data_IF_693497893709
#
_entry.id   IF_693497893709
#
_cell.length_a   1.000
_cell.length_b   1.000
_cell.length_c   1.000
_cell.angle_alpha   90.00
_cell.angle_beta   90.00
_cell.angle_gamma   90.00
#
_symmetry.space_group_name_H-M   'P 1'
#
loop_
_entity.id
_entity.type
_entity.pdbx_description
1 polymer ?
#
# COMPACT_ATOMS: atom_id res chain seq x y z
N UNK A 1 8.95 -31.75 62.80
CA UNK A 1 7.45 -30.81 62.30
C UNK A 1 8.09 -29.60 62.34
N UNK A 2 8.44 -29.18 63.49
CA UNK A 2 8.88 -27.91 63.96
C UNK A 2 10.54 -26.95 63.10
N UNK A 3 11.01 -27.98 62.79
CA UNK A 3 12.09 -27.02 61.64
C UNK A 3 11.73 -26.70 60.29
N UNK A 4 10.64 -27.57 60.13
CA UNK A 4 10.24 -27.16 58.67
C UNK A 4 9.09 -26.22 58.23
N UNK A 5 8.74 -25.92 59.44
CA UNK A 5 7.47 -25.16 59.72
C UNK A 5 8.29 -23.56 59.71
N UNK A 6 9.69 -23.37 60.23
CA UNK A 6 10.55 -22.36 60.06
C UNK A 6 10.87 -22.19 58.96
N UNK A 7 11.20 -23.00 58.12
CA UNK A 7 12.11 -23.29 56.97
C UNK A 7 10.75 -22.90 56.07
N UNK A 8 9.34 -22.66 56.23
CA UNK A 8 8.50 -22.40 55.14
C UNK A 8 7.86 -21.52 56.17
N UNK A 9 7.95 -20.62 56.89
CA UNK A 9 7.92 -19.37 57.29
C UNK A 9 8.50 -18.18 56.89
N UNK A 10 9.93 -19.09 56.80
CA UNK A 10 11.00 -17.88 56.23
C UNK A 10 10.94 -18.01 54.69
N UNK A 11 10.44 -18.83 54.15
CA UNK A 11 10.53 -18.60 52.39
C UNK A 11 9.30 -18.11 52.29
N UNK A 12 7.73 -17.71 53.25
CA UNK A 12 6.82 -17.15 52.87
C UNK A 12 6.71 -15.52 52.88
N UNK A 13 8.09 -15.33 54.41
CA UNK A 13 8.56 -13.73 54.74
C UNK A 13 9.35 -13.78 53.72
N UNK A 14 10.63 -14.50 52.90
CA UNK A 14 11.15 -13.56 51.58
C UNK A 14 9.91 -13.56 50.43
N UNK A 15 9.09 -13.73 50.04
CA UNK A 15 8.40 -14.00 48.90
C UNK A 15 7.14 -12.48 49.21
N UNK A 16 6.86 -12.04 50.81
CA UNK A 16 5.97 -11.02 50.49
C UNK A 16 7.23 -9.61 50.63
N UNK A 17 8.35 -9.71 50.60
CA UNK A 17 9.41 -8.73 50.65
C UNK A 17 9.75 -8.48 49.12
N UNK A 18 9.78 -8.92 47.82
CA UNK A 18 9.99 -9.14 46.52
C UNK A 18 9.37 -8.03 46.02
N UNK A 19 8.26 -6.99 46.37
CA UNK A 19 7.96 -5.32 46.30
C UNK A 19 8.77 -4.33 46.03
N UNK A 20 9.88 -4.36 45.37
CA UNK A 20 10.55 -3.02 44.86
C UNK A 20 9.46 -2.11 44.55
N UNK A 21 9.59 -1.41 44.93
CA UNK A 21 9.07 0.14 44.70
C UNK A 21 9.37 0.42 43.09
N UNK A 22 8.46 0.19 42.60
CA UNK A 22 9.37 0.74 40.64
C UNK A 22 9.71 2.55 41.37
N UNK A 23 11.23 2.86 40.79
CA UNK A 23 11.13 4.19 41.34
C UNK A 23 10.35 4.54 40.39
N UNK A 24 9.93 6.10 40.79
CA UNK A 24 8.93 6.40 40.35
C UNK A 24 9.71 7.36 39.31
N UNK A 25 8.65 7.52 37.32
CA UNK A 25 10.00 7.83 36.58
C UNK A 25 10.22 8.87 37.06
N UNK A 26 11.90 9.46 36.84
CA UNK A 26 12.19 10.14 37.14
C UNK A 26 12.19 11.46 35.83
N UNK A 27 10.99 12.47 36.68
CA UNK A 27 11.48 13.52 35.67
C UNK A 27 12.23 14.22 35.00
N UNK A 28 12.53 14.03 33.71
CA UNK A 28 13.86 14.25 32.81
C UNK A 28 14.72 13.54 32.29
N UNK A 29 14.36 12.35 32.22
CA UNK A 29 14.94 11.06 31.73
C UNK A 29 14.28 10.69 30.53
N UNK A 30 12.79 10.95 30.34
CA UNK A 30 12.22 10.76 28.64
C UNK A 30 12.59 11.58 28.01
N UNK A 31 13.48 11.20 27.14
CA UNK A 31 13.56 12.05 25.99
C UNK A 31 12.05 12.07 25.23
N UNK A 32 11.71 13.62 24.60
CA UNK A 32 11.31 13.84 23.58
C UNK A 32 11.27 14.32 22.42
N UNK A 33 12.84 13.94 21.98
CA UNK A 33 13.70 13.95 20.75
C UNK A 33 12.90 13.27 19.88
N UNK A 34 12.41 14.00 18.98
CA UNK A 34 11.50 13.17 17.41
C UNK A 34 13.27 12.79 16.76
N UNK A 35 13.48 11.02 16.78
CA UNK A 35 14.48 10.90 16.21
C UNK A 35 14.46 10.85 14.53
N UNK A 36 13.25 11.28 14.14
CA UNK A 36 13.15 11.50 12.68
C UNK A 36 13.30 13.47 12.31
N UNK A 37 13.79 13.62 12.77
CA UNK A 37 14.19 15.36 12.16
C UNK A 37 15.30 14.90 11.35
N UNK A 38 14.89 15.90 10.21
CA UNK A 38 16.05 16.09 9.51
C UNK A 38 16.98 17.26 9.95
N UNK A 39 18.21 17.59 10.65
CA UNK A 39 18.53 18.73 11.00
C UNK A 39 19.97 19.34 9.50
N UNK A 40 19.96 20.37 9.50
CA UNK A 40 20.39 21.25 8.40
C UNK A 40 21.89 20.92 8.59
N UNK A 41 22.54 20.91 7.54
CA UNK A 41 23.76 20.81 7.28
C UNK A 41 24.55 21.90 5.81
N UNK A 42 24.91 22.45 5.74
CA UNK A 42 24.92 23.70 4.71
C UNK A 42 26.20 23.26 4.17
N UNK A 43 27.33 22.28 4.69
CA UNK A 43 28.28 22.12 3.79
C UNK A 43 28.33 20.57 3.85
N UNK A 44 27.37 20.03 3.66
CA UNK A 44 27.10 18.20 3.24
C UNK A 44 25.70 18.79 1.86
N UNK A 45 25.78 18.88 0.83
CA UNK A 45 24.66 19.13 -0.14
C UNK A 45 23.51 18.29 -0.16
N UNK A 46 24.01 17.40 0.18
CA UNK A 46 22.94 16.07 -0.06
C UNK A 46 22.54 16.07 1.34
N UNK A 47 23.04 16.10 2.27
CA UNK A 47 22.32 16.49 3.97
C UNK A 47 21.14 17.90 3.78
N UNK A 48 21.51 18.70 3.24
CA UNK A 48 20.90 19.76 3.13
C UNK A 48 19.78 19.68 2.16
N UNK A 49 19.74 19.36 0.75
CA UNK A 49 18.73 18.46 0.28
C UNK A 49 17.65 17.55 1.31
N UNK A 50 17.97 16.84 1.73
CA UNK A 50 17.28 16.26 2.77
C UNK A 50 16.59 16.75 3.53
N UNK A 51 16.98 18.05 4.25
CA UNK A 51 16.68 19.14 5.34
C UNK A 51 15.61 19.48 4.33
N UNK A 52 15.70 20.15 2.99
CA UNK A 52 14.92 21.42 2.21
C UNK A 52 13.29 20.43 2.11
N UNK A 53 13.89 18.98 1.25
CA UNK A 53 12.14 18.11 1.54
C UNK A 53 11.83 17.96 2.86
N UNK A 54 12.58 17.70 4.01
CA UNK A 54 12.15 17.96 5.13
C UNK A 54 11.14 18.97 5.81
N UNK A 55 11.63 20.17 5.11
CA UNK A 55 10.94 20.99 5.69
C UNK A 55 9.66 21.57 4.78
N UNK A 56 9.79 21.14 3.40
CA UNK A 56 8.83 21.03 2.69
C UNK A 56 7.45 20.28 2.77
N UNK A 57 7.73 18.93 3.06
CA UNK A 57 6.81 18.10 3.18
C UNK A 57 6.69 17.47 4.33
N UNK A 58 7.33 17.87 5.71
CA UNK A 58 7.21 17.30 6.70
C UNK A 58 7.19 15.61 6.95
N UNK A 59 7.86 15.32 5.62
CA UNK A 59 9.12 13.49 5.20
C UNK A 59 10.28 13.63 5.29
N UNK A 60 10.71 12.77 6.95
CA UNK A 60 12.36 12.33 6.38
C UNK A 60 12.26 11.40 5.20
N UNK A 61 13.55 11.31 4.52
CA UNK A 61 14.15 10.80 3.91
C UNK A 61 15.40 10.35 4.06
N UNK A 62 16.13 8.96 4.03
CA UNK A 62 17.05 8.16 4.41
C UNK A 62 17.73 7.79 3.40
N UNK A 63 19.02 7.28 3.50
CA UNK A 63 19.91 6.56 2.33
C UNK A 63 20.32 5.22 3.18
N UNK A 64 19.99 5.41 4.83
CA UNK A 64 20.33 4.18 5.51
C UNK A 64 19.33 3.88 6.28
N UNK A 65 19.10 2.95 6.61
CA UNK A 65 17.95 2.04 8.08
C UNK A 65 17.98 2.83 9.23
N UNK A 66 19.39 3.45 9.55
CA UNK A 66 19.69 3.90 11.06
C UNK A 66 19.25 5.45 11.29
N UNK A 67 17.87 5.46 11.99
CA UNK A 67 17.60 6.33 12.09
C UNK A 67 18.12 7.51 12.74
N UNK A 68 18.67 7.55 14.42
CA UNK A 68 19.22 7.77 15.34
C UNK A 68 20.46 6.80 15.95
N UNK A 69 21.79 7.55 16.43
CA UNK A 69 22.55 6.11 17.34
C UNK A 69 22.54 7.37 18.63
N UNK A 70 22.52 6.76 19.65
CA UNK A 70 23.24 7.60 21.15
C UNK A 70 23.63 6.92 21.69
N UNK A 71 25.36 7.04 22.17
CA UNK A 71 25.93 6.70 23.11
C UNK A 71 25.17 6.62 24.38
N UNK A 72 25.12 5.52 25.10
CA UNK A 72 24.78 5.16 26.08
C UNK A 72 25.60 4.36 27.00
N UNK A 73 26.77 4.55 27.06
CA UNK A 73 27.80 4.26 27.82
C UNK A 73 29.12 3.07 27.82
N UNK A 74 29.34 2.74 28.71
CA UNK A 74 31.13 1.48 28.07
C UNK A 74 30.55 0.43 28.93
N UNK A 75 31.06 -0.90 28.14
CA UNK A 75 31.00 -2.01 28.52
C UNK A 75 32.13 -2.20 29.30
N UNK A 76 32.17 -3.37 30.27
CA UNK A 76 32.79 -3.96 30.88
C UNK A 76 34.92 -3.78 30.95
N UNK A 77 35.12 -3.75 29.55
CA UNK A 77 36.02 -3.35 29.34
C UNK A 77 36.26 -2.24 28.53
N UNK A 78 35.80 -0.98 28.86
CA UNK A 78 36.23 0.21 28.23
C UNK A 78 35.14 0.42 26.67
N UNK A 79 34.54 -0.26 26.12
CA UNK A 79 34.29 0.44 25.04
C UNK A 79 33.20 0.88 24.80
N UNK A 80 32.94 1.58 24.08
CA UNK A 80 31.75 2.40 23.76
C UNK A 80 30.58 1.70 23.18
N UNK A 81 28.75 1.51 23.75
CA UNK A 81 27.96 1.34 23.54
C UNK A 81 27.20 2.38 23.01
N UNK A 82 26.49 1.77 21.97
CA UNK A 82 25.33 2.24 21.47
C UNK A 82 23.69 2.30 21.77
N UNK A 83 23.62 2.42 21.87
CA UNK A 83 21.86 2.55 20.86
C UNK A 83 21.19 2.95 19.85
N UNK A 84 20.61 1.99 18.58
CA UNK A 84 20.08 2.75 17.76
C UNK A 84 18.69 3.09 17.56
N UNK A 85 18.37 3.59 16.95
CA UNK A 85 16.65 3.62 16.08
C UNK A 85 17.18 3.04 14.89
N UNK A 86 16.34 2.00 14.19
CA UNK A 86 16.09 1.79 13.20
C UNK A 86 14.99 1.50 12.61
N UNK A 87 14.57 2.25 10.67
CA UNK A 87 13.77 2.07 9.92
C UNK A 87 13.11 0.42 9.69
N UNK A 88 12.58 -0.61 10.96
CA UNK A 88 11.93 -1.43 10.88
C UNK A 88 10.82 -1.83 9.50
N UNK A 89 11.07 -2.66 8.67
CA UNK A 89 10.29 -3.05 8.07
C UNK A 89 9.11 -3.89 8.49
N UNK A 90 9.51 -5.24 9.16
CA UNK A 90 8.69 -5.65 9.78
C UNK A 90 7.59 -5.43 10.76
N UNK A 91 7.53 -4.36 11.16
CA UNK A 91 6.64 -3.58 12.12
C UNK A 91 5.51 -3.09 11.83
N UNK A 92 4.33 -4.25 12.38
CA UNK A 92 2.99 -3.75 11.99
C UNK A 92 2.07 -3.02 13.17
N UNK A 93 1.37 -2.77 12.93
CA UNK A 93 0.48 -2.38 14.18
C UNK A 93 -0.02 -3.55 14.91
N UNK A 94 -0.36 -4.66 14.47
CA UNK A 94 -1.30 -5.63 14.92
C UNK A 94 -0.55 -7.00 15.03
N UNK A 95 0.74 -7.47 14.43
CA UNK A 95 1.54 -8.19 14.08
C UNK A 95 3.02 -7.85 14.37
N UNK A 96 3.88 -7.82 14.38
CA UNK A 96 5.53 -8.30 14.10
C UNK A 96 5.79 -9.66 13.43
N UNK A 97 6.44 -9.83 12.19
CA UNK A 97 6.51 -10.88 11.95
C UNK A 97 7.63 -11.77 12.33
N UNK A 98 8.21 -11.46 13.75
CA UNK A 98 8.99 -12.24 14.32
C UNK A 98 10.31 -12.49 13.92
N UNK A 99 10.96 -11.57 12.54
CA UNK A 99 11.80 -11.35 11.89
C UNK A 99 11.87 -12.66 10.86
N UNK A 100 10.81 -13.00 10.54
CA UNK A 100 10.55 -14.21 9.62
C UNK A 100 11.07 -13.72 7.85
N UNK A 101 10.73 -12.63 7.85
CA UNK A 101 11.49 -12.08 6.59
C UNK A 101 12.30 -10.90 7.49
N UNK A 102 13.63 -10.91 6.80
CA UNK A 102 15.14 -10.73 6.96
C UNK A 102 15.46 -9.52 5.57
N UNK A 103 15.49 -8.24 5.68
CA UNK A 103 15.84 -7.30 4.76
C UNK A 103 17.13 -7.08 4.78
N UNK A 104 17.52 -7.43 3.26
CA UNK A 104 18.89 -6.83 3.11
C UNK A 104 19.35 -5.96 2.17
N UNK A 105 19.97 -4.33 2.40
CA UNK A 105 19.56 -3.52 2.17
C UNK A 105 21.30 -3.51 1.03
N UNK A 106 21.33 -2.50 0.09
CA UNK A 106 22.48 -2.01 -0.69
C UNK A 106 22.01 -0.56 -0.75
N UNK A 107 22.79 -0.06 0.46
CA UNK A 107 22.53 1.79 0.64
C UNK A 107 23.27 2.27 -0.30
N UNK A 108 22.41 3.67 -0.77
CA UNK A 108 23.03 4.76 -1.91
C UNK A 108 24.22 5.16 -1.15
N UNK A 109 25.51 5.34 -1.84
CA UNK A 109 26.53 6.15 -0.89
C UNK A 109 27.07 7.13 -2.42
N UNK A 110 27.07 6.85 -3.54
CA UNK A 110 27.39 7.95 -4.71
C UNK A 110 26.51 9.27 -4.25
N UNK A 111 27.10 10.64 -3.95
CA UNK A 111 26.48 11.37 -4.11
C UNK A 111 25.76 12.03 -5.31
N UNK A 112 25.84 12.04 -6.56
CA UNK A 112 24.67 11.99 -7.61
C UNK A 112 24.09 11.26 -7.52
N UNK A 113 24.03 10.21 -7.36
CA UNK A 113 22.92 8.89 -7.21
C UNK A 113 21.73 9.32 -6.53
N UNK A 114 22.50 10.03 -4.80
CA UNK A 114 21.75 10.24 -4.21
C UNK A 114 20.53 11.23 -4.21
N UNK A 115 21.23 12.47 -4.84
CA UNK A 115 20.30 13.64 -5.31
C UNK A 115 19.44 12.96 -6.30
N UNK A 116 19.78 12.54 -7.49
CA UNK A 116 18.43 12.08 -8.51
C UNK A 116 17.90 11.65 -7.27
N UNK A 117 17.86 10.72 -6.35
CA UNK A 117 17.10 9.76 -5.89
C UNK A 117 16.08 10.68 -4.77
N UNK A 118 16.81 11.78 -4.57
CA UNK A 118 15.87 12.75 -4.11
C UNK A 118 15.00 13.46 -4.94
N UNK A 119 15.33 13.60 -6.26
CA UNK A 119 14.55 14.33 -7.14
C UNK A 119 13.32 13.46 -7.26
N UNK A 120 13.01 12.11 -7.26
CA UNK A 120 12.25 11.01 -7.56
C UNK A 120 11.26 11.05 -6.36
N UNK A 121 12.25 11.00 -5.09
CA UNK A 121 11.05 11.43 -3.69
C UNK A 121 10.30 13.00 -4.08
N UNK A 122 11.25 13.34 -4.20
CA UNK A 122 10.42 15.36 -4.11
C UNK A 122 9.51 14.78 -4.60
N UNK A 123 9.59 14.75 -6.27
CA UNK A 123 8.62 14.26 -7.54
C UNK A 123 7.18 13.49 -6.82
N UNK A 124 7.51 12.34 -6.65
CA UNK A 124 6.25 11.93 -5.68
C UNK A 124 5.74 12.34 -4.42
N UNK A 125 6.75 12.97 -3.33
CA UNK A 125 5.73 13.96 -2.59
C UNK A 125 5.03 14.61 -3.08
N UNK A 126 5.70 15.95 -4.69
CA UNK A 126 4.96 16.64 -4.46
C UNK A 126 3.41 16.49 -5.81
N UNK A 127 3.23 15.60 -5.79
CA UNK A 127 1.80 15.18 -6.39
C UNK A 127 1.25 14.10 -5.33
N UNK A 128 1.64 14.00 -4.64
CA UNK A 128 0.81 13.09 -3.14
C UNK A 128 0.05 13.88 -2.77
N UNK A 129 -1.40 13.52 -2.12
CA UNK A 129 -1.81 14.12 -1.52
C UNK A 129 -1.44 14.30 0.12
N UNK A 130 -1.15 15.12 1.17
CA UNK A 130 -0.67 15.42 2.28
C UNK A 130 -1.21 13.89 2.95
N UNK A 131 -2.39 13.24 2.64
CA UNK A 131 -2.89 12.04 3.00
C UNK A 131 -2.12 10.68 3.14
N UNK A 132 -1.53 10.55 1.49
CA UNK A 132 -1.25 9.88 1.10
C UNK A 132 0.15 9.81 1.13
N UNK A 133 1.15 10.89 1.42
CA UNK A 133 2.54 10.80 1.94
C UNK A 133 2.65 9.91 3.03
N UNK A 134 3.80 8.87 2.83
CA UNK A 134 3.90 8.16 3.99
C UNK A 134 5.07 8.59 5.26
N UNK A 135 4.79 8.34 6.25
CA UNK A 135 5.66 9.16 7.68
C UNK A 135 7.02 8.96 6.81
N UNK A 136 8.04 8.34 6.27
CA UNK A 136 9.07 8.26 6.53
C UNK A 136 9.66 7.50 4.61
N UNK A 137 10.81 8.21 4.57
CA UNK A 137 11.30 7.44 3.20
C UNK A 137 12.67 6.54 3.42
N UNK A 138 12.50 5.81 2.76
CA UNK A 138 14.03 4.76 2.63
C UNK A 138 14.19 4.62 1.29
N UNK A 139 15.56 5.12 0.70
CA UNK A 139 15.86 5.81 -0.84
C UNK A 139 17.15 4.12 -0.54
N UNK A 140 17.81 3.13 -1.42
CA UNK A 140 18.18 2.15 -1.57
C UNK A 140 18.81 1.86 -2.94
N UNK A 141 19.73 1.77 -3.12
CA UNK A 141 20.43 1.07 -4.51
C UNK A 141 19.46 -0.28 -4.87
N UNK A 142 19.83 -0.97 -3.80
CA UNK A 142 19.37 -2.47 -3.68
C UNK A 142 18.42 -3.18 -2.50
N UNK A 143 17.16 -3.46 -2.60
CA UNK A 143 16.29 -4.34 -1.21
C UNK A 143 16.22 -5.34 -1.88
N UNK A 144 16.66 -7.25 -0.72
CA UNK A 144 15.95 -8.15 -0.72
C UNK A 144 16.08 -8.30 0.52
N UNK A 145 14.97 -10.09 0.32
CA UNK A 145 14.50 -10.26 1.45
C UNK A 145 15.67 -12.35 1.57
N UNK A 146 15.39 -12.19 2.75
CA UNK A 146 16.14 -13.31 2.88
C UNK A 146 15.78 -14.98 2.15
N UNK A 147 14.29 -14.94 1.59
CA UNK A 147 13.74 -15.38 0.74
C UNK A 147 13.58 -15.61 -0.61
N UNK A 148 14.54 -14.04 -1.04
CA UNK A 148 14.81 -14.07 -2.50
C UNK A 148 15.53 -14.38 -3.13
N UNK A 149 15.27 -14.82 -4.14
CA UNK A 149 16.55 -15.76 -5.44
C UNK A 149 17.51 -14.26 -5.81
N UNK A 150 18.80 -14.04 -5.62
CA UNK A 150 19.81 -13.42 -6.16
C UNK A 150 19.09 -12.07 -7.36
N UNK A 151 18.26 -12.61 -8.60
CA UNK A 151 17.43 -11.51 -9.28
C UNK A 151 16.31 -11.32 -8.56
N UNK A 152 15.73 -11.71 -7.77
CA UNK A 152 14.62 -10.94 -7.26
C UNK A 152 15.13 -9.94 -6.33
N UNK A 153 14.50 -8.62 -6.35
CA UNK A 153 14.92 -7.02 -5.99
C UNK A 153 13.20 -6.63 -5.42
N UNK A 154 12.95 -6.02 -4.06
CA UNK A 154 11.88 -5.12 -3.93
C UNK A 154 11.98 -4.07 -4.47
N UNK A 155 11.30 -3.80 -5.51
CA UNK A 155 10.88 -2.44 -6.14
C UNK A 155 10.89 -1.06 -5.38
N UNK A 156 9.60 -1.51 -4.61
CA UNK A 156 9.26 -0.73 -3.38
C UNK A 156 8.58 -1.30 -2.67
N UNK A 157 8.09 -1.03 -1.19
CA UNK A 157 7.49 -1.52 -0.07
C UNK A 157 6.93 -0.44 0.35
N UNK A 158 5.60 -0.56 0.50
CA UNK A 158 4.70 0.62 1.42
C UNK A 158 4.13 0.03 2.79
N UNK A 159 4.73 0.13 4.05
CA UNK A 159 3.49 -0.45 5.33
C UNK A 159 3.37 1.13 5.79
N UNK A 160 3.03 1.19 7.15
CA UNK A 160 1.91 2.20 7.98
C UNK A 160 3.12 3.63 8.12
N UNK A 161 4.30 3.52 8.05
CA UNK A 161 4.94 4.10 8.20
C UNK A 161 6.28 4.60 7.36
N UNK A 162 6.71 3.49 6.46
CA UNK A 162 7.89 3.94 5.62
C UNK A 162 6.96 3.49 3.88
N UNK A 163 7.66 4.04 3.29
CA UNK A 163 7.70 4.38 1.81
C UNK A 163 9.23 3.65 1.52
N UNK A 164 9.69 2.36 1.54
CA UNK A 164 10.91 2.25 0.84
C UNK A 164 10.99 1.67 -0.77
N UNK A 165 11.89 2.74 -1.25
CA UNK A 165 12.25 2.91 -2.65
C UNK A 165 13.73 2.20 -2.63
N UNK A 166 13.46 1.08 -3.76
CA UNK A 166 14.98 0.06 -4.07
C UNK A 166 15.18 0.37 -5.49
N UNK A 167 16.13 0.01 -6.23
CA UNK A 167 16.84 0.29 -7.23
C UNK A 167 16.51 2.17 -7.61
N UNK A 168 16.99 3.06 -6.82
CA UNK A 168 17.15 4.04 -6.80
C UNK A 168 18.49 5.13 -7.14
N UNK A 169 19.48 4.08 -7.72
CA UNK A 169 20.88 4.59 -7.95
C UNK A 169 20.65 5.40 -9.41
N UNK A 170 20.13 4.97 -10.34
CA UNK A 170 19.91 5.39 -11.57
C UNK A 170 18.77 6.32 -12.54
N UNK A 171 18.27 6.78 -11.47
CA UNK A 171 17.41 7.79 -10.98
C UNK A 171 17.19 9.20 -12.28
N UNK A 172 18.64 9.15 -12.66
CA UNK A 172 19.17 10.56 -13.30
C UNK A 172 19.00 10.07 -14.91
N UNK A 173 18.46 8.72 -15.40
CA UNK A 173 17.72 8.14 -16.46
C UNK A 173 16.75 8.43 -16.70
N UNK A 174 16.04 9.33 -15.82
CA UNK A 174 14.52 9.28 -16.12
C UNK A 174 14.04 10.84 -16.37
N UNK A 175 13.20 10.73 -17.24
CA UNK A 175 12.63 12.42 -17.46
C UNK A 175 11.41 12.70 -16.31
N UNK A 176 11.56 13.63 -16.21
CA UNK A 176 10.26 14.31 -15.04
C UNK A 176 8.94 13.36 -15.17
N UNK A 177 8.39 13.76 -16.54
CA UNK A 177 6.86 13.00 -16.93
C UNK A 177 7.14 11.36 -16.55
N UNK A 178 8.48 11.10 -16.60
CA UNK A 178 8.89 9.11 -16.54
C UNK A 178 8.83 9.70 -15.12
N UNK A 179 8.93 10.09 -14.36
CA UNK A 179 9.05 10.43 -12.41
C UNK A 179 7.95 10.08 -12.12
N UNK A 180 7.07 11.41 -12.49
CA UNK A 180 5.86 11.22 -12.54
C UNK A 180 4.87 10.43 -12.77
N UNK A 181 4.92 9.79 -13.93
CA UNK A 181 4.10 8.37 -14.25
C UNK A 181 4.19 7.44 -13.06
N UNK A 182 5.72 7.04 -12.71
CA UNK A 182 6.11 6.23 -11.85
C UNK A 182 5.24 6.55 -10.55
N UNK A 183 5.41 7.58 -10.24
CA UNK A 183 4.90 8.42 -8.70
C UNK A 183 3.41 7.86 -8.63
N UNK A 184 2.94 8.18 -9.69
CA UNK A 184 1.41 8.27 -9.57
C UNK A 184 0.72 6.72 -9.92
N UNK A 185 1.74 6.02 -10.26
CA UNK A 185 1.04 4.53 -10.79
C UNK A 185 1.72 3.89 -8.73
N UNK A 186 2.36 3.94 -8.30
CA UNK A 186 2.68 3.62 -6.52
C UNK A 186 1.89 4.40 -6.10
N UNK A 187 1.13 5.67 -6.17
CA UNK A 187 0.28 6.51 -5.16
C UNK A 187 -1.48 5.80 -5.92
N UNK A 188 -1.52 4.87 -6.80
CA UNK A 188 -2.59 4.26 -7.41
C UNK A 188 -2.44 3.34 -6.65
N UNK A 189 -1.66 2.33 -6.97
CA UNK A 189 -1.65 0.83 -5.81
C UNK A 189 -1.54 1.47 -4.93
N UNK A 190 -1.26 2.15 -3.76
CA UNK A 190 -0.97 2.74 -2.37
C UNK A 190 -3.14 2.73 -1.74
N UNK A 191 -3.49 3.40 -3.04
CA UNK A 191 -5.37 4.40 -3.05
C UNK A 191 -6.00 2.63 -2.79
N UNK A 192 -5.64 1.54 -3.10
CA UNK A 192 -6.37 0.41 -3.13
C UNK A 192 -6.03 -0.12 -1.75
N UNK A 193 -5.03 -0.22 -1.41
CA UNK A 193 -4.25 -0.76 0.00
C UNK A 193 -5.14 0.20 0.78
N UNK A 194 -5.24 1.18 0.82
CA UNK A 194 -6.39 2.16 2.11
C UNK A 194 -7.54 2.23 1.65
N UNK A 195 -7.95 1.86 0.92
CA UNK A 195 -9.13 1.76 0.87
C UNK A 195 -9.70 -0.19 1.16
N UNK A 196 -8.97 -0.80 0.87
CA UNK A 196 -9.07 -1.81 1.42
C UNK A 196 -8.75 -2.29 3.25
N UNK A 197 -8.26 -1.87 3.44
CA UNK A 197 -7.88 -1.39 4.94
C UNK A 197 -8.66 -0.46 5.52
N UNK A 198 -9.68 0.12 5.12
CA UNK A 198 -10.82 0.87 5.81
C UNK A 198 -11.98 0.30 6.17
N UNK A 199 -11.81 -0.54 6.66
CA UNK A 199 -13.44 -1.45 7.12
C UNK A 199 -14.26 -1.05 6.75
N UNK A 200 -14.84 0.29 6.81
CA UNK A 200 -16.42 1.16 6.68
C UNK A 200 -16.22 1.44 5.23
N UNK A 201 -15.78 1.50 4.51
CA UNK A 201 -15.53 2.00 3.06
C UNK A 201 -16.28 0.20 2.63
N UNK A 202 -15.09 -0.21 2.70
CA UNK A 202 -14.78 -1.84 1.65
C UNK A 202 -16.77 -2.30 2.40
N UNK A 203 -16.56 -1.89 3.79
CA UNK A 203 -17.91 -2.84 4.08
C UNK A 203 -19.02 -2.13 3.61
N UNK A 204 -19.44 -0.96 3.05
CA UNK A 204 -19.99 0.13 2.37
C UNK A 204 -20.24 -0.49 0.83
N UNK A 205 -18.79 -0.30 0.14
CA UNK A 205 -19.52 -0.77 -1.11
C UNK A 205 -19.56 -2.41 -1.48
N UNK A 206 -19.57 -3.50 -0.41
CA UNK A 206 -19.55 -4.45 -0.54
C UNK A 206 -21.10 -4.58 -0.50
N UNK A 207 -21.76 -3.65 0.03
CA UNK A 207 -23.40 -3.61 0.77
C UNK A 207 -24.16 -3.50 -0.22
N UNK A 208 -23.35 -2.89 -1.07
CA UNK A 208 -24.38 -2.81 -2.63
C UNK A 208 -24.86 -3.68 -3.25
N UNK A 209 -24.05 -4.73 -3.33
CA UNK A 209 -24.83 -5.83 -4.01
C UNK A 209 -24.32 -7.08 -2.88
N UNK A 210 -24.00 -7.05 -2.13
CA UNK A 210 -24.20 -8.09 -0.65
C UNK A 210 -26.09 -8.35 -0.17
N UNK A 211 -26.06 -7.16 -0.15
CA UNK A 211 -27.80 -6.77 0.63
C UNK A 211 -28.64 -7.65 -0.45
N UNK A 212 -28.58 -7.78 -1.59
CA UNK A 212 -29.41 -8.70 -2.48
C UNK A 212 -28.56 -9.91 -2.92
N UNK A 213 -27.93 -10.43 -2.28
CA UNK A 213 -26.60 -11.88 -2.52
C UNK A 213 -26.29 -11.94 -3.66
N UNK A 214 -25.21 -10.84 -4.55
CA UNK A 214 -25.29 -10.91 -6.12
C UNK A 214 -23.84 -11.42 -5.99
N UNK A 215 -23.06 -11.34 -4.90
CA UNK A 215 -21.34 -11.77 -4.99
C UNK A 215 -20.92 -13.53 -4.96
N UNK A 216 -20.17 -13.89 -5.72
CA UNK A 216 -20.41 -15.18 -5.32
C UNK A 216 -21.33 -16.00 -6.12
N UNK A 217 -22.16 -15.49 -7.32
CA UNK A 217 -23.11 -16.30 -7.44
C UNK A 217 -23.23 -16.89 -9.14
N UNK A 218 -23.68 -17.85 -10.03
CA UNK A 218 -23.52 -18.16 -11.10
C UNK A 218 -24.34 -16.97 -11.92
N UNK A 219 -23.56 -16.42 -13.03
CA UNK A 219 -24.50 -15.18 -13.94
C UNK A 219 -25.71 -16.27 -14.16
N UNK A 220 -26.01 -16.94 -14.20
CA UNK A 220 -27.35 -17.78 -15.07
C UNK A 220 -28.26 -17.51 -13.86
N UNK A 221 -28.16 -17.57 -12.12
CA UNK A 221 -29.08 -17.87 -11.08
C UNK A 221 -29.24 -16.56 -11.35
N UNK A 222 -28.29 -15.47 -11.38
CA UNK A 222 -28.68 -13.72 -11.29
C UNK A 222 -29.51 -13.11 -12.30
N UNK A 223 -29.91 -13.95 -12.78
CA UNK A 223 -31.07 -13.77 -14.23
C UNK A 223 -30.11 -13.03 -15.16
N UNK A 224 -28.82 -12.57 -15.41
CA UNK A 224 -28.05 -12.12 -16.81
C UNK A 224 -28.59 -12.19 -18.00
N UNK A 225 -29.23 -11.46 -18.97
CA UNK A 225 -30.01 -11.49 -19.98
C UNK A 225 -29.72 -11.88 -20.88
N UNK A 226 -28.66 -11.48 -21.25
CA UNK A 226 -27.18 -11.02 -22.24
C UNK A 226 -26.88 -12.74 -22.77
N UNK A 227 -27.17 -12.67 -24.10
CA UNK A 227 -26.67 -14.01 -24.82
C UNK A 227 -24.98 -14.35 -24.50
N UNK A 228 -24.93 -12.53 -24.25
CA UNK A 228 -22.88 -12.80 -24.33
C UNK A 228 -22.50 -13.05 -22.84
N UNK A 229 -23.25 -12.68 -21.98
CA UNK A 229 -22.60 -13.33 -20.22
C UNK A 229 -22.92 -14.69 -19.92
N UNK A 230 -24.10 -15.53 -20.99
CA UNK A 230 -23.96 -16.57 -20.86
C UNK A 230 -23.00 -17.58 -21.95
N UNK A 231 -22.78 -17.07 -22.64
CA UNK A 231 -22.05 -17.63 -23.63
C UNK A 231 -20.08 -17.53 -22.96
N UNK A 232 -19.63 -19.13 -22.65
CA UNK A 232 -18.22 -19.36 -22.25
C UNK A 232 -17.23 -18.40 -22.45
N UNK A 233 -17.27 -17.41 -23.26
CA UNK A 233 -16.48 -16.67 -23.99
C UNK A 233 -16.13 -15.51 -23.85
N UNK A 234 -16.69 -14.76 -22.94
CA UNK A 234 -16.38 -13.31 -22.73
C UNK A 234 -16.24 -13.17 -21.36
N UNK A 235 -15.13 -12.72 -21.32
CA UNK A 235 -14.46 -12.16 -20.12
C UNK A 235 -14.68 -10.80 -19.43
N UNK A 236 -15.38 -10.89 -18.78
CA UNK A 236 -15.78 -9.82 -17.74
C UNK A 236 -14.79 -9.42 -17.08
N UNK A 237 -13.71 -9.98 -16.26
CA UNK A 237 -12.48 -9.73 -16.37
C UNK A 237 -11.72 -8.21 -16.92
N UNK A 238 -11.95 -8.50 -17.68
CA UNK A 238 -10.95 -6.88 -19.01
C UNK A 238 -11.58 -6.85 -19.65
N UNK A 239 -12.81 -6.18 -20.06
CA UNK A 239 -13.86 -6.09 -21.15
C UNK A 239 -13.08 -4.84 -22.60
N UNK A 240 -12.68 -3.88 -21.55
CA UNK A 240 -11.71 -2.54 -22.16
C UNK A 240 -10.57 -2.74 -22.34
N UNK A 241 -10.15 -4.34 -21.83
CA UNK A 241 -8.48 -3.91 -22.63
C UNK A 241 -8.27 -4.19 -24.40
N UNK A 242 -7.40 -3.39 -24.33
CA UNK A 242 -7.15 -3.22 -25.87
C UNK A 242 -7.19 -4.43 -26.55
N UNK A 243 -6.15 -5.33 -25.92
CA UNK A 243 -6.27 -6.99 -26.85
C UNK A 243 -7.00 -7.96 -26.34
N UNK A 244 -8.17 -7.55 -25.51
CA UNK A 244 -9.58 -8.35 -25.52
C UNK A 244 -10.24 -8.01 -26.97
N UNK A 245 -10.37 -6.97 -27.40
CA UNK A 245 -11.08 -7.08 -28.50
C UNK A 245 -10.45 -7.59 -29.79
N UNK A 246 -9.08 -7.92 -29.59
CA UNK A 246 -8.30 -8.67 -30.81
C UNK A 246 -8.52 -10.27 -30.62
N UNK A 247 -8.29 -10.34 -29.08
CA UNK A 247 -8.29 -11.50 -28.74
C UNK A 247 -9.97 -12.69 -28.69
N UNK A 248 -10.54 -12.03 -28.17
CA UNK A 248 -11.93 -12.57 -28.43
C UNK A 248 -12.83 -11.97 -28.93
N UNK A 249 -13.27 -10.41 -29.08
CA UNK A 249 -14.04 -9.63 -29.58
C UNK A 249 -14.49 -10.47 -31.06
N UNK A 250 -13.50 -10.55 -31.83
CA UNK A 250 -13.31 -10.50 -32.99
C UNK A 250 -12.67 -11.96 -33.46
N UNK A 251 -12.97 -12.70 -32.52
CA UNK A 251 -12.92 -14.33 -32.76
C UNK A 251 -14.22 -14.95 -32.64
N UNK A 252 -15.00 -14.45 -31.80
CA UNK A 252 -16.81 -14.64 -31.30
C UNK A 252 -17.47 -14.20 -31.99
N UNK A 253 -16.98 -12.57 -32.67
CA UNK A 253 -17.87 -12.10 -33.64
C UNK A 253 -16.74 -11.59 -35.16
N UNK A 254 -16.25 -12.49 -36.06
CA UNK A 254 -15.47 -12.10 -37.04
C UNK A 254 -15.80 -10.93 -38.31
N UNK A 255 -17.43 -10.63 -38.19
CA UNK A 255 -18.06 -10.01 -39.05
C UNK A 255 -18.65 -8.49 -38.45
N UNK A 256 -18.47 -8.60 -37.11
CA UNK A 256 -18.76 -7.30 -36.38
C UNK A 256 -17.97 -6.03 -36.28
N UNK A 257 -18.24 -4.95 -36.86
CA UNK A 257 -17.69 -3.35 -36.93
C UNK A 257 -17.03 -3.27 -35.65
N UNK A 258 -16.22 -2.51 -35.85
CA UNK A 258 -15.74 -1.71 -34.31
C UNK A 258 -16.89 -1.08 -33.23
N UNK A 259 -17.51 -0.65 -34.16
CA UNK A 259 -18.96 0.29 -33.32
C UNK A 259 -20.14 -0.83 -33.07
N UNK A 260 -19.98 -1.73 -33.18
CA UNK A 260 -20.91 -3.01 -32.81
C UNK A 260 -20.72 -3.86 -31.90
N UNK A 261 -18.88 -4.11 -32.03
CA UNK A 261 -18.37 -4.45 -30.72
C UNK A 261 -18.13 -4.01 -29.57
N UNK A 262 -18.17 -2.31 -29.93
CA UNK A 262 -18.55 -1.70 -28.88
C UNK A 262 -20.03 -1.21 -28.19
N UNK A 263 -20.98 -1.80 -29.42
CA UNK A 263 -22.37 -1.53 -28.83
C UNK A 263 -22.14 -3.15 -27.77
N UNK A 264 -21.60 -4.04 -28.23
CA UNK A 264 -21.70 -5.74 -27.25
C UNK A 264 -21.09 -5.18 -26.07
N UNK A 265 -19.62 -4.94 -25.95
CA UNK A 265 -19.54 -4.52 -24.78
C UNK A 265 -20.09 -3.44 -23.74
N UNK A 266 -20.92 -2.70 -24.25
CA UNK A 266 -21.90 -1.95 -23.43
C UNK A 266 -23.14 -2.56 -22.92
N UNK A 267 -23.52 -3.66 -23.57
CA UNK A 267 -24.81 -4.78 -23.21
C UNK A 267 -24.03 -5.49 -22.31
N UNK A 268 -22.96 -6.17 -22.39
CA UNK A 268 -22.36 -6.79 -21.19
C UNK A 268 -22.24 -6.01 -20.30
N UNK A 269 -21.64 -4.95 -20.14
CA UNK A 269 -21.44 -4.43 -19.17
C UNK A 269 -22.57 -3.87 -18.05
N UNK A 270 -23.77 -3.30 -18.85
CA UNK A 270 -25.03 -3.13 -18.58
C UNK A 270 -25.46 -4.48 -17.93
N UNK A 271 -25.64 -5.24 -18.53
CA UNK A 271 -26.05 -6.83 -18.02
C UNK A 271 -25.34 -7.01 -16.25
N UNK A 272 -24.28 -7.00 -16.53
CA UNK A 272 -23.63 -7.42 -15.12
C UNK A 272 -23.66 -6.34 -13.85
N UNK A 273 -23.83 -4.72 -14.94
CA UNK A 273 -23.65 -3.69 -13.90
C UNK A 273 -25.10 -3.62 -13.35
N UNK A 274 -27.15 -4.24 -13.58
CA UNK A 274 -27.55 -4.24 -13.04
C UNK A 274 -27.48 -4.99 -11.29
N UNK A 275 -26.35 -6.05 -11.25
CA UNK A 275 -26.08 -6.78 -10.30
C UNK A 275 -24.80 -5.39 -9.02
N UNK A 276 -24.67 -4.10 -10.04
CA UNK A 276 -23.27 -3.47 -9.10
C UNK A 276 -21.51 -4.03 -9.30
N UNK A 277 -22.02 -4.72 -10.55
CA UNK A 277 -20.14 -4.92 -10.92
C UNK A 277 -19.55 -4.46 -12.31
N UNK A 278 -18.63 -4.57 -12.31
CA UNK A 278 -17.52 -4.07 -13.85
C UNK A 278 -16.82 -5.15 -14.38
N UNK A 279 -16.85 -6.50 -13.18
CA UNK A 279 -16.03 -7.30 -13.91
C UNK A 279 -16.78 -8.80 -13.11
N UNK A 280 -16.46 -10.14 -13.53
CA UNK A 280 -16.83 -11.44 -12.86
C UNK A 280 -15.53 -11.83 -11.82
N UNK A 281 -15.97 -13.03 -11.39
CA UNK A 281 -15.18 -13.40 -10.72
C UNK A 281 -13.55 -14.09 -11.19
N UNK A 282 -12.74 -13.92 -10.64
CA UNK A 282 -11.10 -13.69 -10.91
C UNK A 282 -11.01 -15.15 -11.65
N UNK A 283 -11.26 -16.44 -11.34
CA UNK A 283 -10.84 -17.40 -11.76
C UNK A 283 -12.03 -18.05 -13.09
N UNK A 284 -13.33 -17.70 -12.35
CA UNK A 284 -14.10 -18.09 -13.02
C UNK A 284 -14.89 -17.10 -13.67
N UNK A 285 -14.75 -16.28 -14.54
CA UNK A 285 -15.34 -15.04 -14.62
C UNK A 285 -16.89 -14.86 -15.71
N UNK A 286 -16.57 -16.36 -16.94
CA UNK A 286 -17.56 -16.41 -17.67
C UNK A 286 -18.73 -17.26 -16.59
N UNK A 287 -18.69 -17.87 -15.71
CA UNK A 287 -19.48 -18.42 -14.68
C UNK A 287 -20.06 -17.63 -13.26
N UNK A 288 -19.65 -17.09 -13.08
CA UNK A 288 -19.53 -16.46 -12.08
C UNK A 288 -19.71 -14.86 -11.39
N UNK A 289 -20.34 -14.18 -11.19
CA UNK A 289 -20.10 -12.77 -10.50
C UNK A 289 -18.83 -12.70 -9.43
N UNK A 290 -18.25 -11.61 -9.11
CA UNK A 290 -16.82 -11.69 -8.05
C UNK A 290 -17.05 -11.98 -6.90
N UNK A 291 -16.21 -11.87 -5.99
CA UNK A 291 -16.11 -11.94 -4.68
C UNK A 291 -16.03 -10.50 -4.37
N UNK A 292 -16.16 -10.18 -2.78
CA UNK A 292 -16.19 -8.83 -2.68
C UNK A 292 -14.90 -8.51 -2.66
N UNK A 293 -13.73 -9.06 -2.33
CA UNK A 293 -12.84 -8.27 -2.33
C UNK A 293 -11.90 -8.69 -3.60
N UNK A 294 -12.55 -8.90 -4.48
CA UNK A 294 -12.20 -9.09 -6.10
C UNK A 294 -12.81 -8.16 -6.93
N UNK A 295 -13.75 -8.03 -6.65
CA UNK A 295 -15.06 -6.92 -7.60
C UNK A 295 -14.33 -5.30 -6.50
N UNK A 296 -13.79 -4.99 -5.45
CA UNK A 296 -13.38 -3.47 -4.59
C UNK A 296 -12.25 -3.52 -5.60
N UNK A 297 -11.13 -4.22 -5.53
CA UNK A 297 -9.59 -4.41 -6.22
C UNK A 297 -10.05 -3.60 -7.41
N UNK A 298 -10.46 -4.96 -8.57
CA UNK A 298 -10.81 -4.44 -9.73
C UNK A 298 -12.08 -3.06 -10.39
N UNK A 299 -12.63 -2.22 -9.04
CA UNK A 299 -13.21 -1.35 -9.22
C UNK A 299 -12.42 -0.22 -8.41
N UNK A 300 -11.28 -0.42 -8.09
CA UNK A 300 -10.90 0.83 -7.68
C UNK A 300 -9.63 0.78 -8.05
N UNK A 301 -8.99 0.08 -8.93
CA UNK A 301 -8.16 0.11 -9.95
C UNK A 301 -8.55 0.83 -11.21
N UNK A 302 -9.51 0.07 -11.86
CA UNK A 302 -10.22 1.16 -13.12
C UNK A 302 -10.31 2.69 -12.75
N UNK A 303 -11.32 2.68 -11.45
CA UNK A 303 -11.34 4.16 -11.29
C UNK A 303 -10.57 5.21 -11.20
N UNK A 304 -9.07 4.79 -10.57
CA UNK A 304 -7.73 5.61 -10.36
C UNK A 304 -6.57 5.58 -11.92
N UNK A 305 -7.19 4.26 -12.71
CA UNK A 305 -6.15 4.83 -13.88
C UNK A 305 -6.95 5.30 -15.49
N UNK A 306 -8.26 5.03 -15.03
CA UNK A 306 -9.01 6.05 -15.81
C UNK A 306 -9.67 7.56 -15.53
N UNK A 307 -9.59 7.41 -14.31
CA UNK A 307 -10.30 9.13 -13.65
C UNK A 307 -11.75 9.04 -13.90
N UNK A 308 -12.38 9.92 -13.45
CA UNK A 308 -14.14 9.92 -12.74
C UNK A 308 -14.35 10.14 -13.64
N UNK A 309 -14.47 10.73 -15.02
CA UNK A 309 -15.35 11.34 -16.61
C UNK A 309 -14.73 9.76 -17.47
N UNK A 310 -13.95 9.14 -17.26
CA UNK A 310 -13.87 7.87 -18.43
C UNK A 310 -14.51 6.87 -17.57
N UNK A 311 -14.12 6.34 -16.27
CA UNK A 311 -14.91 5.31 -15.43
C UNK A 311 -16.19 5.72 -15.93
N UNK A 312 -16.96 6.69 -15.61
CA UNK A 312 -18.15 6.98 -15.35
C UNK A 312 -19.03 6.66 -17.00
N UNK A 313 -17.80 7.15 -18.21
CA UNK A 313 -18.57 7.09 -19.03
C UNK A 313 -18.65 5.83 -19.50
N UNK A 314 -18.05 4.76 -19.14
CA UNK A 314 -17.95 3.39 -19.16
C UNK A 314 -18.91 2.33 -18.71
N UNK A 315 -18.69 3.13 -17.12
CA UNK A 315 -19.60 1.68 -16.16
C UNK A 315 -20.91 2.48 -15.91
N UNK A 316 -20.61 3.67 -15.28
CA UNK A 316 -21.73 4.51 -14.45
C UNK A 316 -22.93 4.63 -15.15
N UNK A 317 -23.77 3.75 -15.65
CA UNK A 317 -25.24 3.84 -16.20
C UNK A 317 -25.74 2.51 -15.47
N UNK A 318 -25.32 2.21 -14.68
CA UNK A 318 -26.15 1.24 -13.81
C UNK A 318 -26.12 1.97 -12.48
N UNK A 319 -27.52 2.23 -12.05
CA UNK A 319 -27.64 2.23 -10.77
C UNK A 319 -26.54 1.80 -9.40
N UNK A 320 -26.27 0.77 -9.41
CA UNK A 320 -25.31 0.69 -8.09
C UNK A 320 -24.12 0.23 -8.58
N UNK A 321 -23.98 0.63 -10.02
CA UNK A 321 -22.40 0.48 -10.21
C UNK A 321 -21.96 2.33 -9.65
N UNK A 322 -22.89 3.10 -9.96
CA UNK A 322 -22.92 4.74 -9.70
C UNK A 322 -23.23 4.63 -8.33
N UNK A 323 -23.51 4.06 -7.50
CA UNK A 323 -23.42 4.02 -6.22
C UNK A 323 -22.32 3.60 -5.38
N UNK A 324 -21.82 2.35 -6.09
CA UNK A 324 -20.74 1.82 -5.42
C UNK A 324 -19.07 3.14 -5.84
N UNK A 325 -19.50 3.78 -7.12
CA UNK A 325 -18.80 4.53 -7.45
C UNK A 325 -18.78 6.14 -6.27
N UNK A 326 -19.75 6.38 -6.69
CA UNK A 326 -20.08 7.56 -5.45
C UNK A 326 -19.39 7.46 -3.99
N UNK A 327 -19.08 6.12 -3.67
CA UNK A 327 -19.17 5.66 -1.92
C UNK A 327 -17.04 5.58 -2.02
N UNK A 328 -16.34 5.36 -3.37
CA UNK A 328 -14.87 5.29 -3.25
C UNK A 328 -15.26 6.49 -4.13
N UNK A 329 -15.72 7.29 -4.63
CA UNK A 329 -14.86 8.72 -4.98
C UNK A 329 -15.22 9.71 -3.56
N UNK A 330 -16.16 9.49 -2.40
CA UNK A 330 -15.95 10.49 -2.00
C UNK A 330 -15.04 10.01 -0.47
N UNK A 331 -14.37 8.55 -0.27
CA UNK A 331 -13.63 8.47 0.05
C UNK A 331 -11.95 8.97 -0.25
N UNK A 332 -11.70 8.68 -1.60
CA UNK A 332 -10.57 8.69 -2.50
C UNK A 332 -10.17 9.63 -2.66
N UNK A 333 -11.55 11.15 -3.06
CA UNK A 333 -11.28 12.51 -2.97
C UNK A 333 -11.25 13.37 -1.41
N UNK A 334 -11.87 12.80 -0.84
CA UNK A 334 -12.22 13.84 0.16
C UNK A 334 -11.14 13.46 1.24
N UNK A 335 -10.98 12.00 2.00
CA UNK A 335 -10.55 11.56 2.89
C UNK A 335 -8.95 11.22 2.48
N UNK A 336 -9.03 10.86 1.64
CA UNK A 336 -7.48 10.66 0.75
C UNK A 336 -6.45 11.41 -0.20
N UNK A 337 -7.62 12.21 -0.79
CA UNK A 337 -6.94 14.13 -1.26
C UNK A 337 -6.61 13.62 -2.30
N UNK A 338 -6.54 12.41 -3.07
CA UNK A 338 -6.64 11.89 -4.53
C UNK A 338 -7.23 12.52 -5.42
N UNK A 339 -7.26 12.96 -6.36
CA UNK A 339 -7.65 13.46 -8.01
C UNK A 339 -8.18 12.13 -8.65
N UNK A 340 -9.05 12.49 -9.35
CA UNK A 340 -9.82 10.78 -9.98
C UNK A 340 -9.97 12.06 -11.52
#
# INVERSE_FOLDING_TARGET
MKKISYLVCLLACAAFCACEKEDALEAGKVDFSDPYVIADNPKDPIQHRRYEIYKKYGVPVFFNDTVQSEYIGEDAYGKPIYQYETLDLNWNFSTHTGGDIVYHYTYLTDPAAQDSALNFAETYLSIASKKMQPFAMLLTRKTRTNTSTPKDTINYLYNFRLLLLSNMEDMNKLTKETMVARSRKMINEMVLVRVQNYEKVAARFGSVSSTNNYYCRPWKELGTTSQYTTNSLLHTKNIYDAKWMDRYGRWVYPEATDGELDTIRMNIIDDIGQFGFICGDENTPFQDSPTSEYDLKVFVTQLVDLGSEKFLKRYGRSPLVAEKYEILYEFITKELGVEL
#
